data_IF_268397552275
#
_entry.id   IF_268397552275
#
_cell.length_a   1.000
_cell.length_b   1.000
_cell.length_c   1.000
_cell.angle_alpha   90.00
_cell.angle_beta   90.00
_cell.angle_gamma   90.00
#
_symmetry.space_group_name_H-M   'P 1'
#
loop_
_entity.id
_entity.type
_entity.pdbx_description
1 polymer ?
#
# COMPACT_ATOMS: atom_id res chain seq x y z
N UNK A 1 -20.12 -11.92 -9.59
CA UNK A 1 -19.20 -11.44 -9.01
C UNK A 1 -19.30 -9.90 -8.03
N UNK A 2 -19.18 -10.42 -6.85
CA UNK A 2 -19.34 -9.44 -5.66
C UNK A 2 -17.94 -8.21 -5.86
N UNK A 3 -18.60 -7.16 -4.94
CA UNK A 3 -17.51 -6.17 -5.19
C UNK A 3 -16.05 -5.94 -4.76
N UNK A 4 -15.96 -7.45 -3.98
CA UNK A 4 -14.62 -7.41 -3.29
C UNK A 4 -13.98 -7.94 -4.46
N UNK A 5 -14.74 -8.96 -5.17
CA UNK A 5 -14.10 -9.96 -6.28
C UNK A 5 -13.68 -8.67 -7.64
N UNK A 6 -13.96 -7.50 -7.91
CA UNK A 6 -14.01 -6.91 -8.49
C UNK A 6 -13.46 -6.08 -8.35
N UNK A 7 -12.76 -5.46 -6.96
CA UNK A 7 -11.49 -5.24 -6.61
C UNK A 7 -10.26 -5.76 -6.34
N UNK A 8 -10.56 -7.18 -6.45
CA UNK A 8 -9.36 -8.06 -6.75
C UNK A 8 -8.46 -8.47 -7.88
N UNK A 9 -9.94 -8.28 -8.30
CA UNK A 9 -9.16 -8.84 -10.23
C UNK A 9 -9.13 -7.38 -10.92
N UNK A 10 -9.22 -6.04 -10.32
CA UNK A 10 -8.76 -4.97 -10.81
C UNK A 10 -7.22 -4.70 -9.90
N UNK A 11 -7.06 -5.36 -8.88
CA UNK A 11 -5.38 -5.32 -8.03
C UNK A 11 -4.79 -6.14 -9.31
N UNK A 12 -5.29 -7.24 -9.28
CA UNK A 12 -3.91 -7.89 -9.98
C UNK A 12 -4.27 -7.60 -11.33
N UNK A 13 -4.96 -7.45 -12.23
CA UNK A 13 -4.43 -6.70 -13.50
C UNK A 13 -3.73 -5.03 -13.87
N UNK A 14 -4.07 -4.24 -12.74
CA UNK A 14 -3.54 -3.09 -12.45
C UNK A 14 -1.94 -3.49 -12.07
N UNK A 15 -1.77 -3.75 -11.12
CA UNK A 15 -0.39 -4.10 -10.75
C UNK A 15 -0.24 -5.46 -11.58
N UNK A 16 -0.28 -6.27 -12.35
CA UNK A 16 0.46 -6.65 -13.57
C UNK A 16 0.56 -5.83 -14.49
N UNK A 17 -0.02 -5.03 -14.97
CA UNK A 17 -0.02 -4.36 -16.24
C UNK A 17 1.11 -3.28 -16.27
N UNK A 18 1.14 -2.57 -14.65
CA UNK A 18 2.58 -1.84 -14.07
C UNK A 18 3.28 -2.26 -14.23
N UNK A 19 3.81 -3.80 -13.01
CA UNK A 19 5.04 -4.48 -13.11
C UNK A 19 5.41 -4.63 -14.83
N UNK A 20 4.67 -5.17 -15.63
CA UNK A 20 5.35 -5.32 -16.99
C UNK A 20 5.46 -3.51 -17.73
N UNK A 21 4.78 -2.92 -17.79
CA UNK A 21 5.40 -1.56 -18.03
C UNK A 21 7.03 -1.12 -17.01
N UNK A 22 6.52 -1.11 -16.00
CA UNK A 22 7.98 -0.76 -15.51
C UNK A 22 9.39 -1.67 -15.61
N UNK A 23 9.19 -3.23 -16.15
CA UNK A 23 9.81 -4.37 -16.34
C UNK A 23 10.54 -3.25 -17.81
N UNK A 24 9.39 -3.20 -18.98
CA UNK A 24 9.73 -2.22 -20.00
C UNK A 24 10.90 -1.24 -20.18
N UNK A 25 11.24 -0.51 -19.36
CA UNK A 25 11.01 0.82 -19.04
C UNK A 25 13.23 0.42 -18.89
N UNK A 26 13.49 1.20 -19.86
CA UNK A 26 15.40 0.83 -19.46
C UNK A 26 15.66 1.91 -17.96
N UNK A 27 16.90 1.60 -17.90
CA UNK A 27 17.57 2.31 -16.65
C UNK A 27 17.32 3.43 -16.31
N UNK A 28 17.99 3.97 -17.24
CA UNK A 28 17.58 5.74 -17.20
C UNK A 28 16.56 6.55 -16.89
N UNK A 29 15.45 5.95 -17.93
CA UNK A 29 13.73 5.77 -17.37
C UNK A 29 13.36 6.01 -16.00
N UNK A 30 13.91 5.31 -15.27
CA UNK A 30 13.73 5.27 -13.49
C UNK A 30 14.33 6.56 -12.95
N UNK A 31 15.06 7.21 -13.74
CA UNK A 31 15.32 8.51 -13.08
C UNK A 31 14.92 9.83 -13.58
N UNK A 32 13.49 9.82 -14.75
CA UNK A 32 13.21 10.56 -15.48
C UNK A 32 11.74 11.08 -14.36
N UNK A 33 11.17 12.62 -14.37
CA UNK A 33 10.73 13.29 -13.50
C UNK A 33 9.33 12.32 -14.02
N UNK A 34 7.86 12.06 -13.02
CA UNK A 34 6.83 11.81 -13.16
C UNK A 34 6.00 12.71 -13.14
N UNK A 35 4.50 12.11 -13.21
CA UNK A 35 3.71 13.43 -12.94
C UNK A 35 3.19 13.73 -11.20
N UNK A 36 4.61 12.69 -10.63
CA UNK A 36 4.36 14.02 -8.98
C UNK A 36 5.13 14.97 -9.47
N UNK A 37 4.92 16.04 -9.08
CA UNK A 37 6.01 16.81 -8.70
C UNK A 37 6.86 16.36 -7.61
N UNK A 38 8.46 16.82 -8.37
CA UNK A 38 9.34 16.64 -7.81
C UNK A 38 9.42 14.58 -7.69
N UNK A 39 8.93 14.07 -7.82
CA UNK A 39 9.31 12.43 -8.05
C UNK A 39 9.82 12.29 -9.40
N UNK A 40 10.57 11.16 -9.23
CA UNK A 40 10.89 10.33 -10.47
C UNK A 40 10.25 9.05 -10.06
N UNK A 41 10.53 8.45 -11.57
CA UNK A 41 9.40 6.91 -11.73
C UNK A 41 10.24 6.13 -10.41
N UNK A 42 11.27 5.98 -9.90
CA UNK A 42 11.71 5.34 -8.63
C UNK A 42 10.89 5.93 -7.89
N UNK A 43 10.51 6.84 -7.30
CA UNK A 43 9.92 7.14 -6.24
C UNK A 43 8.61 6.92 -6.15
N UNK A 44 8.03 7.14 -7.44
CA UNK A 44 6.62 7.00 -7.15
C UNK A 44 6.51 5.56 -6.97
N UNK A 45 6.93 4.76 -7.41
CA UNK A 45 6.94 2.98 -7.28
C UNK A 45 7.55 2.47 -5.78
N UNK A 46 8.74 3.42 -5.27
CA UNK A 46 8.93 2.79 -4.19
C UNK A 46 7.59 3.49 -2.92
N UNK A 47 7.02 5.15 -3.74
CA UNK A 47 5.56 4.87 -2.62
C UNK A 47 4.60 4.00 -2.91
N UNK A 48 4.48 2.89 -3.95
CA UNK A 48 3.46 2.46 -4.50
C UNK A 48 3.80 1.01 -3.41
N UNK A 49 5.17 0.65 -3.16
CA UNK A 49 5.56 -0.60 -2.29
C UNK A 49 5.43 -0.08 -0.77
N UNK A 50 5.64 0.65 -0.81
CA UNK A 50 5.00 1.47 0.94
C UNK A 50 3.53 1.46 1.36
N UNK A 51 2.80 2.06 0.09
CA UNK A 51 0.92 1.43 0.29
C UNK A 51 0.68 -0.24 -0.02
N UNK A 52 1.41 -0.48 -0.18
CA UNK A 52 1.61 -2.40 -0.24
C UNK A 52 1.83 -3.20 0.63
N UNK A 53 2.58 -2.49 1.31
CA UNK A 53 3.20 -2.98 2.60
C UNK A 53 2.61 -2.80 3.62
N UNK A 54 2.23 -1.08 3.85
CA UNK A 54 1.14 -0.56 4.83
C UNK A 54 -0.15 -1.55 5.10
N UNK A 55 -0.80 -2.01 4.14
CA UNK A 55 -1.84 -3.05 3.76
C UNK A 55 -1.73 -4.05 4.14
N UNK A 56 -0.93 -4.86 3.53
CA UNK A 56 -0.03 -6.34 4.14
C UNK A 56 0.06 -6.69 5.41
N UNK A 57 0.65 -5.53 6.04
CA UNK A 57 0.65 -5.38 7.68
C UNK A 57 -0.33 -5.38 7.92
N UNK A 58 -1.27 -4.10 7.98
CA UNK A 58 -2.11 -3.55 8.75
C UNK A 58 -3.32 -5.05 8.75
N UNK A 59 -3.75 -5.60 7.64
CA UNK A 59 -4.27 -6.38 7.16
C UNK A 59 -3.97 -8.29 7.99
N UNK A 60 -2.80 -8.17 7.70
CA UNK A 60 -2.33 -9.53 8.71
C UNK A 60 -2.27 -9.45 10.26
N UNK A 61 -2.69 -8.63 10.79
CA UNK A 61 -2.53 -8.44 11.89
C UNK A 61 -4.32 -8.12 12.30
N UNK A 62 -5.14 -7.32 11.83
CA UNK A 62 -6.52 -7.20 11.79
C UNK A 62 -6.76 -8.50 11.47
N UNK A 63 -6.88 -9.92 10.80
CA UNK A 63 -7.06 -11.23 10.82
C UNK A 63 -6.48 -11.53 11.81
N UNK A 64 -5.36 -11.15 12.48
CA UNK A 64 -5.08 -11.94 13.68
C UNK A 64 -5.86 -11.13 15.54
N UNK A 65 -6.43 -10.25 14.78
CA UNK A 65 -7.55 -9.61 16.18
C UNK A 65 -6.83 -8.26 16.48
N UNK A 66 -5.52 -7.97 15.74
CA UNK A 66 -5.33 -7.02 16.23
C UNK A 66 -5.35 -5.59 15.16
N UNK A 67 -5.90 -4.80 15.87
CA UNK A 67 -6.26 -3.84 15.22
C UNK A 67 -5.14 -1.98 15.35
N UNK A 68 -4.80 -2.58 16.67
CA UNK A 68 -3.30 -1.70 16.61
C UNK A 68 -2.42 -0.76 15.27
N UNK A 69 -2.01 0.01 15.81
CA UNK A 69 -1.16 0.56 14.59
C UNK A 69 0.15 -0.35 14.79
N UNK A 70 0.78 -0.37 13.82
CA UNK A 70 1.76 -1.05 12.90
C UNK A 70 3.37 -0.66 13.99
N UNK A 71 4.64 -0.94 14.04
CA UNK A 71 5.59 -0.21 14.57
C UNK A 71 6.00 0.67 13.99
N UNK A 72 6.09 1.81 14.57
CA UNK A 72 6.46 3.22 13.47
C UNK A 72 5.22 4.33 13.25
N UNK A 73 3.90 3.46 13.23
CA UNK A 73 3.03 4.33 13.32
C UNK A 73 2.30 5.04 14.50
N UNK A 74 1.30 6.23 14.59
CA UNK A 74 1.15 7.05 15.27
C UNK A 74 -0.56 5.93 15.62
N UNK A 75 -0.79 6.14 16.58
CA UNK A 75 -2.81 5.49 16.69
C UNK A 75 -3.33 6.62 15.62
N UNK A 76 -4.26 5.90 15.43
CA UNK A 76 -5.37 6.26 14.31
C UNK A 76 -6.49 7.08 15.30
N UNK A 77 -6.65 8.38 13.98
CA UNK A 77 -7.37 9.57 14.40
C UNK A 77 -6.86 10.44 15.40
N UNK A 78 -5.07 10.45 15.50
CA UNK A 78 -3.91 11.22 16.31
C UNK A 78 -4.31 12.41 15.33
N UNK A 79 -4.65 13.86 15.03
CA UNK A 79 -4.39 14.81 14.73
C UNK A 79 -2.85 15.35 14.52
N UNK A 80 -2.02 14.89 14.88
CA UNK A 80 -0.62 14.63 14.74
C UNK A 80 -1.26 13.26 13.17
N UNK A 81 -1.22 14.36 12.06
CA UNK A 81 -1.30 12.91 10.73
C UNK A 81 -0.54 12.07 10.80
N UNK A 82 -1.26 10.71 10.63
CA UNK A 82 -0.96 9.70 10.29
C UNK A 82 -0.06 10.31 8.77
N UNK A 83 1.06 9.97 8.51
CA UNK A 83 1.35 10.57 7.48
C UNK A 83 1.36 11.50 6.64
N UNK A 84 2.02 12.82 7.13
CA UNK A 84 2.02 13.96 6.55
C UNK A 84 2.34 14.05 5.33
N UNK A 85 1.51 14.27 4.33
CA UNK A 85 2.53 14.40 2.80
C UNK A 85 4.05 14.15 2.50
N UNK A 86 4.32 15.17 3.62
CA UNK A 86 5.80 15.77 3.46
C UNK A 86 6.50 14.45 3.77
N UNK A 87 5.98 13.68 5.22
CA UNK A 87 6.73 11.89 5.20
C UNK A 87 6.79 11.11 4.09
N UNK A 88 5.32 10.89 3.88
CA UNK A 88 4.94 10.35 2.59
C UNK A 88 5.99 10.67 1.64
N UNK A 89 6.40 11.90 0.68
CA UNK A 89 7.44 11.96 0.05
C UNK A 89 8.67 12.27 0.37
N UNK A 90 9.35 12.93 1.60
CA UNK A 90 11.18 12.23 2.16
C UNK A 90 11.03 10.72 1.99
N UNK A 91 9.65 9.87 2.47
CA UNK A 91 10.31 8.42 2.61
C UNK A 91 9.90 7.44 1.14
N UNK A 92 9.01 7.78 0.30
CA UNK A 92 9.87 7.73 -0.81
C UNK A 92 10.61 7.54 -1.31
N UNK A 93 11.55 8.64 -1.77
CA UNK A 93 12.64 9.28 -1.89
C UNK A 93 13.91 8.41 -1.24
N UNK A 94 13.37 8.09 -0.16
CA UNK A 94 14.69 7.65 0.65
C UNK A 94 14.58 6.12 1.11
N UNK A 95 12.96 5.38 0.19
CA UNK A 95 13.32 4.22 -0.12
C UNK A 95 13.53 3.46 -1.63
N UNK A 96 12.91 4.77 -2.36
CA UNK A 96 13.68 4.41 -3.60
C UNK A 96 15.31 4.58 -4.01
N UNK A 97 15.90 5.26 -3.32
CA UNK A 97 17.66 5.50 -2.82
C UNK A 97 17.77 4.17 -2.74
N UNK A 98 17.09 3.59 -1.24
CA UNK A 98 17.80 2.48 -0.31
C UNK A 98 17.54 1.25 -1.33
N UNK A 99 16.47 1.33 -1.61
CA UNK A 99 15.81 -0.39 -2.81
C UNK A 99 17.09 -0.43 -4.15
N UNK A 100 17.12 0.91 -4.76
CA UNK A 100 18.23 0.89 -6.06
C UNK A 100 17.07 0.16 -7.12
N UNK A 101 18.38 -1.04 -7.68
CA UNK A 101 17.95 -2.01 -8.47
C UNK A 101 16.93 -3.30 -7.97
N UNK A 102 16.79 -3.55 -6.81
CA UNK A 102 15.80 -3.73 -6.00
C UNK A 102 14.28 -3.39 -5.92
N UNK A 103 14.41 -2.48 -6.43
CA UNK A 103 13.02 -1.49 -6.39
C UNK A 103 12.31 -2.58 -7.13
N UNK A 104 12.20 -2.86 -8.42
CA UNK A 104 11.28 -3.58 -9.10
C UNK A 104 10.96 -4.93 -8.65
N UNK A 105 11.98 -5.94 -8.26
CA UNK A 105 11.79 -6.85 -7.39
C UNK A 105 11.04 -6.79 -6.64
N UNK A 106 11.39 -6.15 -5.60
CA UNK A 106 10.82 -5.59 -4.09
C UNK A 106 8.69 -5.39 -4.63
N UNK A 107 8.95 -4.38 -5.45
CA UNK A 107 7.14 -4.00 -5.99
C UNK A 107 6.55 -5.35 -6.36
N UNK A 108 7.17 -6.04 -7.66
CA UNK A 108 6.63 -7.72 -7.89
C UNK A 108 5.92 -8.43 -6.60
N UNK A 109 6.97 -8.51 -5.74
CA UNK A 109 7.02 -9.29 -4.54
C UNK A 109 6.01 -9.18 -3.50
N UNK A 110 5.53 -7.59 -3.22
CA UNK A 110 4.67 -6.68 -1.85
C UNK A 110 3.57 -6.67 -2.96
N UNK A 111 3.15 -6.92 -4.49
CA UNK A 111 2.16 -6.59 -4.86
C UNK A 111 1.67 -8.18 -4.86
N UNK A 112 2.21 -9.19 -4.99
CA UNK A 112 1.97 -10.17 -4.77
C UNK A 112 1.53 -10.49 -3.73
N UNK A 113 2.59 -10.66 -3.01
CA UNK A 113 2.12 -10.53 -1.20
C UNK A 113 0.54 -10.51 -1.00
N UNK A 114 0.31 -8.91 -1.36
CA UNK A 114 -0.90 -8.28 -1.39
C UNK A 114 -2.12 -9.10 -1.75
N UNK A 115 -1.70 -9.32 -2.78
CA UNK A 115 -3.32 -9.85 -3.63
C UNK A 115 -3.26 -11.68 -3.12
N UNK A 116 -2.62 -11.74 -2.55
CA UNK A 116 -2.25 -13.12 -1.73
C UNK A 116 -2.69 -13.28 -0.52
N UNK A 117 -3.14 -11.77 0.39
CA UNK A 117 -3.67 -11.86 1.43
C UNK A 117 -4.86 -11.76 1.29
N UNK A 118 -5.63 -10.92 0.11
CA UNK A 118 -6.40 -10.40 -0.11
C UNK A 118 -7.33 -11.57 -0.41
N UNK A 119 -6.48 -12.47 -1.75
CA UNK A 119 -7.57 -13.58 -2.46
C UNK A 119 -7.63 -14.95 -1.20
N UNK A 120 -6.89 -14.28 0.00
CA UNK A 120 -6.81 -15.71 1.08
C UNK A 120 -8.15 -15.38 2.35
N UNK A 121 -8.72 -13.80 2.14
CA UNK A 121 -9.59 -13.73 3.04
C UNK A 121 -10.86 -13.95 3.13
N UNK A 122 -11.54 -15.51 3.65
CA UNK A 122 -13.05 -15.27 3.98
C UNK A 122 -14.65 -14.27 4.33
N UNK A 123 -15.50 -14.18 4.32
CA UNK A 123 -15.61 -13.18 5.13
C UNK A 123 -15.73 -13.27 6.05
N UNK A 124 -15.82 -13.61 7.07
CA UNK A 124 -15.45 -13.37 8.21
C UNK A 124 -14.47 -12.21 7.95
N UNK A 125 -13.28 -12.59 7.92
CA UNK A 125 -12.18 -11.25 7.60
C UNK A 125 -11.87 -10.60 7.23
N UNK A 126 -12.49 -10.58 5.87
CA UNK A 126 -13.18 -9.16 5.37
C UNK A 126 -13.78 -8.19 5.96
N UNK A 127 -14.95 -8.82 7.21
CA UNK A 127 -15.42 -7.71 7.68
C UNK A 127 -14.98 -7.84 9.25
N UNK A 128 -13.38 -7.91 9.34
CA UNK A 128 -12.53 -7.84 10.82
C UNK A 128 -11.57 -6.27 10.62
N UNK A 129 -11.67 -5.46 11.61
CA UNK A 129 -11.14 -4.10 12.05
C UNK A 129 -9.56 -4.12 11.64
N UNK A 130 -9.20 -3.46 10.72
CA UNK A 130 -7.02 -3.31 10.52
C UNK A 130 -7.24 -2.06 10.98
N UNK A 131 -5.89 -1.30 11.51
CA UNK A 131 -5.38 -0.24 11.75
C UNK A 131 -5.37 0.33 10.64
N UNK A 132 -5.79 1.77 10.17
CA UNK A 132 -6.00 2.74 9.34
C UNK A 132 -5.23 4.45 9.29
N UNK A 133 -3.96 4.16 9.08
CA UNK A 133 -3.62 5.60 9.25
C UNK A 133 -3.76 6.49 8.91
N UNK A 134 -4.86 7.06 8.65
CA UNK A 134 -5.86 8.40 7.45
C UNK A 134 -7.20 8.38 7.93
N UNK A 135 -7.56 9.84 8.79
CA UNK A 135 -8.92 9.84 8.50
C UNK A 135 -10.00 10.07 7.36
N UNK A 136 -9.94 9.56 6.75
CA UNK A 136 -10.77 10.41 5.16
C UNK A 136 -10.90 9.16 4.39
N UNK A 137 -10.20 7.89 5.00
CA UNK A 137 -11.29 6.98 3.95
C UNK A 137 -12.24 5.79 4.28
N UNK A 138 -13.35 6.66 4.84
CA UNK A 138 -14.58 6.13 5.82
C UNK A 138 -15.19 4.77 4.82
N UNK A 139 -14.31 3.37 5.36
CA UNK A 139 -15.09 1.96 5.54
C UNK A 139 -15.52 2.42 7.26
N UNK A 140 -17.06 2.42 7.21
CA UNK A 140 -18.15 2.35 7.80
C UNK A 140 -17.63 1.90 9.55
N UNK A 141 -17.01 2.43 10.40
CA UNK A 141 -17.40 2.78 11.70
C UNK A 141 -19.35 2.55 11.58
N UNK A 142 -19.68 1.39 11.71
CA UNK A 142 -21.15 0.96 12.08
C UNK A 142 -20.99 -0.35 12.08
N UNK A 143 -20.58 -0.91 13.58
CA UNK A 143 -21.32 -0.51 15.21
C UNK A 143 -20.59 -1.19 16.02
N UNK A 144 -20.84 -0.44 17.33
CA UNK A 144 -20.25 -0.36 18.34
C UNK A 144 -19.95 0.38 19.43
N UNK A 145 -21.23 0.80 19.62
CA UNK A 145 -20.93 2.40 20.63
C UNK A 145 -22.64 2.21 21.62
N UNK A 146 -22.40 1.82 22.55
CA UNK A 146 -24.04 2.07 23.05
C UNK A 146 -23.88 3.67 23.71
#
# INVERSE_FOLDING_TARGET
MDSYEKCLDNLCSVSTSLNNYLSSLPAESWHKPSGCDRWQVADVSAHLVFGAESYVSSVSRGVQGDPSPPPGRMPDGSDAAGFSAERIASGAITASVRLGDQLLPTSKATDRQLYTLLAGLNQPDRDRPCYHGGSNWRWAAVSGGR
#
